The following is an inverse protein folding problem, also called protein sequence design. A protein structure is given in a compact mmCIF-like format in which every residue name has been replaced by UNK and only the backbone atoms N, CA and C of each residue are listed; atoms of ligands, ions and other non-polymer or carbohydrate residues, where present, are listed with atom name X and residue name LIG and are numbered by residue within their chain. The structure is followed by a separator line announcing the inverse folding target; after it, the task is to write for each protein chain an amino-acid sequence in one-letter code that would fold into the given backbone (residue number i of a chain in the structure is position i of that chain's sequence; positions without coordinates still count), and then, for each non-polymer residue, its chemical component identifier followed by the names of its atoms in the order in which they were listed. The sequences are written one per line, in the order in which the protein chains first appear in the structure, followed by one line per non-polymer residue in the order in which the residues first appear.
data_IF_533844497617
#
_entry.id   IF_533844497617
#
_cell.length_a   1.000
_cell.length_b   1.000
_cell.length_c   1.000
_cell.angle_alpha   90.00
_cell.angle_beta   90.00
_cell.angle_gamma   90.00
#
_symmetry.space_group_name_H-M   'P 1'
#
loop_
_entity.id
_entity.type
_entity.pdbx_description
1 polymer ?
#
# COMPACT_ATOMS: atom_id res chain seq x y z
N UNK A 1 -24.58 9.74 0.52
CA UNK A 1 -23.04 10.06 1.09
C UNK A 1 -22.93 11.00 2.26
N UNK A 2 -22.52 11.00 3.16
CA UNK A 2 -22.42 12.13 4.28
C UNK A 2 -20.74 12.73 3.82
N UNK A 3 -20.83 14.09 3.39
CA UNK A 3 -19.76 14.93 3.03
C UNK A 3 -19.10 15.23 4.12
N UNK A 4 -17.80 15.48 4.56
CA UNK A 4 -17.48 16.55 5.41
C UNK A 4 -16.25 17.61 4.60
N UNK A 5 -16.30 18.37 5.03
CA UNK A 5 -14.95 19.35 4.14
C UNK A 5 -14.17 19.97 5.18
N UNK A 6 -12.70 19.07 4.54
CA UNK A 6 -11.94 19.29 5.34
C UNK A 6 -10.82 20.48 4.67
N UNK A 7 -10.48 21.28 5.31
CA UNK A 7 -9.79 22.33 5.15
C UNK A 7 -7.43 22.15 5.62
N UNK A 8 -6.93 21.92 4.37
CA UNK A 8 -5.60 21.45 4.43
C UNK A 8 -4.70 22.36 3.80
N UNK A 9 -3.76 22.37 4.22
CA UNK A 9 -2.58 23.38 3.80
C UNK A 9 -1.51 22.70 2.90
N UNK A 10 -1.14 22.60 1.49
CA UNK A 10 -0.38 22.14 0.93
C UNK A 10 1.07 22.89 0.50
N UNK A 11 2.24 22.45 0.20
CA UNK A 11 3.13 23.02 -0.41
C UNK A 11 2.73 23.97 -1.72
N UNK A 12 3.12 24.92 -2.04
CA UNK A 12 2.85 25.20 -3.37
C UNK A 12 3.49 24.50 -4.43
N UNK A 13 4.19 24.17 -4.26
CA UNK A 13 4.49 23.04 -5.44
C UNK A 13 3.75 21.74 -5.79
N UNK A 14 3.37 21.83 -4.78
CA UNK A 14 2.73 20.17 -4.81
C UNK A 14 1.22 20.72 -5.20
N UNK A 15 0.75 22.13 -5.11
CA UNK A 15 -0.57 21.85 -5.34
C UNK A 15 -0.82 22.44 -7.15
N UNK A 16 0.09 22.99 -7.32
CA UNK A 16 0.85 22.54 -8.90
C UNK A 16 0.60 21.71 -9.48
N UNK A 17 1.46 20.37 -9.21
CA UNK A 17 1.43 19.05 -9.29
C UNK A 17 -0.19 18.56 -9.61
N UNK A 18 -0.87 18.69 -8.72
CA UNK A 18 -2.35 18.47 -8.38
C UNK A 18 -2.88 19.13 -9.63
N UNK A 19 -2.97 20.67 -9.80
CA UNK A 19 -3.37 21.19 -10.76
C UNK A 19 -3.00 20.66 -12.45
N UNK A 20 -1.89 20.35 -12.45
CA UNK A 20 -1.64 19.94 -13.84
C UNK A 20 -1.83 18.36 -14.37
N UNK A 21 -2.01 17.85 -12.90
CA UNK A 21 -2.63 16.03 -13.25
C UNK A 21 -4.46 16.17 -13.17
N UNK A 22 -4.96 17.19 -12.66
CA UNK A 22 -6.51 16.98 -12.40
C UNK A 22 -6.97 17.78 -13.72
N UNK A 23 -5.96 18.63 -14.53
CA UNK A 23 -6.06 19.19 -16.09
C UNK A 23 -6.44 18.14 -16.40
N UNK A 24 -4.51 17.28 -16.55
CA UNK A 24 -4.88 16.61 -17.58
C UNK A 24 -5.85 15.27 -17.40
N UNK A 25 -6.30 15.10 -16.56
CA UNK A 25 -7.47 14.00 -16.38
C UNK A 25 -8.64 14.41 -16.71
N UNK A 26 -9.32 15.58 -16.78
CA UNK A 26 -10.29 16.65 -17.02
C UNK A 26 -11.30 16.20 -15.71
N UNK A 27 -10.33 16.52 -14.71
CA UNK A 27 -11.51 16.15 -13.39
C UNK A 27 -11.10 17.19 -12.54
N UNK A 28 -11.92 17.34 -11.05
CA UNK A 28 -11.59 18.48 -10.14
C UNK A 28 -10.47 18.20 -9.38
N UNK A 29 -9.78 18.94 -8.67
CA UNK A 29 -8.88 19.23 -7.43
C UNK A 29 -9.12 18.26 -6.32
N UNK A 30 -10.90 17.92 -5.90
CA UNK A 30 -11.24 17.66 -4.81
C UNK A 30 -11.42 15.96 -5.35
N UNK A 31 -11.98 15.78 -6.32
CA UNK A 31 -11.91 14.31 -6.94
C UNK A 31 -10.23 14.02 -7.14
N UNK A 32 -9.90 14.24 -7.43
CA UNK A 32 -8.29 13.42 -7.60
C UNK A 32 -7.54 13.43 -6.12
N UNK A 33 -7.89 14.30 -5.22
CA UNK A 33 -7.50 14.19 -3.92
C UNK A 33 -8.75 13.16 -2.95
N UNK A 34 -9.90 13.34 -3.11
CA UNK A 34 -10.64 11.78 -2.75
C UNK A 34 -9.94 10.30 -2.94
N UNK A 35 -9.53 10.35 -4.77
CA UNK A 35 -9.13 9.28 -5.21
C UNK A 35 -8.02 8.54 -4.36
N UNK A 36 -6.94 9.88 -4.69
CA UNK A 36 -5.53 9.51 -4.15
C UNK A 36 -5.94 9.16 -2.55
N UNK A 37 -6.68 9.69 -1.97
CA UNK A 37 -6.50 9.39 -0.61
C UNK A 37 -6.96 7.91 -0.33
N UNK A 38 -8.41 7.56 -0.81
CA UNK A 38 -8.68 6.29 -0.97
C UNK A 38 -7.68 5.47 -1.16
N UNK A 39 -7.14 5.59 -2.29
CA UNK A 39 -6.39 4.02 -2.62
C UNK A 39 -4.77 4.25 -1.68
N UNK A 40 -4.14 5.51 -1.11
CA UNK A 40 -3.60 5.54 -0.05
C UNK A 40 -3.72 4.74 0.97
N UNK A 41 -5.23 5.11 1.58
CA UNK A 41 -5.43 4.53 3.01
C UNK A 41 -5.87 2.80 2.31
N UNK A 42 -6.09 2.31 1.48
CA UNK A 42 -6.42 0.71 1.30
C UNK A 42 -5.40 0.13 0.96
N UNK A 43 -4.24 0.85 0.32
CA UNK A 43 -2.88 0.03 0.00
C UNK A 43 -2.26 -0.01 1.35
N UNK A 44 -2.67 0.84 2.61
CA UNK A 44 -1.95 0.50 3.82
C UNK A 44 -2.63 0.16 4.69
N UNK A 45 -4.26 -0.47 4.41
CA UNK A 45 -4.43 -1.61 4.89
C UNK A 45 -4.56 -2.63 4.65
N UNK A 46 -4.50 -2.92 2.85
CA UNK A 46 -4.04 -4.14 2.64
C UNK A 46 -2.86 -4.57 3.30
N UNK A 47 -1.62 -3.91 2.67
CA UNK A 47 -0.48 -3.99 3.96
C UNK A 47 -0.25 -4.70 5.38
N UNK A 48 -1.16 -4.39 5.69
CA UNK A 48 -1.28 -4.31 7.12
C UNK A 48 -2.06 -6.02 7.56
N UNK A 49 -2.80 -6.18 6.31
CA UNK A 49 -3.38 -7.33 6.74
C UNK A 49 -2.68 -8.31 6.50
N UNK A 50 -1.57 -8.51 5.14
CA UNK A 50 -0.35 -9.24 4.78
C UNK A 50 0.33 -9.40 5.71
N UNK A 51 0.68 -8.31 6.42
CA UNK A 51 1.96 -8.62 7.51
C UNK A 51 1.61 -9.38 8.57
N UNK A 52 0.22 -8.84 9.18
CA UNK A 52 -0.52 -9.65 10.22
C UNK A 52 -1.10 -11.14 9.92
N UNK A 53 -1.12 -11.59 8.44
CA UNK A 53 -1.47 -12.83 7.84
C UNK A 53 -0.11 -14.02 8.22
N UNK A 54 1.46 -12.60 7.46
CA UNK A 54 2.85 -13.50 7.43
C UNK A 54 3.26 -13.71 9.16
N UNK A 55 2.68 -12.47 10.26
CA UNK A 55 3.12 -13.30 11.16
C UNK A 55 2.26 -14.44 12.45
N UNK A 56 1.12 -14.31 11.47
CA UNK A 56 0.36 -15.61 12.43
C UNK A 56 0.78 -16.97 11.96
N UNK A 57 0.99 -16.86 10.20
CA UNK A 57 1.78 -17.98 9.77
C UNK A 57 2.95 -18.31 10.58
N UNK A 58 4.38 -17.60 10.70
CA UNK A 58 5.22 -17.37 11.15
C UNK A 58 4.81 -18.27 12.87
N UNK A 59 4.35 -17.33 13.40
CA UNK A 59 4.06 -18.37 14.58
C UNK A 59 3.57 -19.63 14.71
N UNK A 60 2.66 -20.31 14.12
CA UNK A 60 2.13 -21.57 13.61
C UNK A 60 3.22 -22.29 13.26
N UNK A 61 3.76 -21.79 12.19
CA UNK A 61 5.45 -22.57 11.82
C UNK A 61 6.49 -22.78 12.90
N UNK A 62 6.22 -21.65 13.96
CA UNK A 62 7.46 -21.48 14.87
C UNK A 62 8.61 -21.39 14.24
N UNK A 63 8.87 -20.38 13.19
CA UNK A 63 9.92 -19.64 13.03
C UNK A 63 9.65 -18.10 13.77
N UNK A 64 11.51 -18.44 14.00
CA UNK A 64 11.90 -17.17 15.17
C UNK A 64 12.25 -16.27 14.27
N UNK A 65 13.44 -16.26 12.81
CA UNK A 65 13.70 -15.19 12.40
C UNK A 65 13.54 -15.23 11.08
N UNK A 66 13.92 -13.47 10.66
CA UNK A 66 13.60 -13.21 9.11
C UNK A 66 14.63 -14.38 8.57
N UNK A 67 15.93 -14.86 8.91
CA UNK A 67 17.01 -15.51 8.63
C UNK A 67 16.47 -17.33 8.10
N UNK A 68 15.69 -17.70 8.86
CA UNK A 68 14.69 -19.03 9.00
C UNK A 68 13.57 -19.02 7.30
N UNK A 69 12.71 -17.52 7.76
CA UNK A 69 12.12 -17.44 6.34
C UNK A 69 12.86 -17.23 5.40
N UNK A 70 13.92 -16.58 4.91
CA UNK A 70 14.92 -16.25 3.66
C UNK A 70 15.75 -17.49 3.19
N UNK A 71 15.93 -18.87 4.57
CA UNK A 71 16.10 -19.93 4.10
C UNK A 71 14.82 -20.85 3.27
N UNK A 72 13.83 -20.58 3.79
CA UNK A 72 12.50 -21.40 3.22
C UNK A 72 12.52 -20.99 1.90
N UNK A 73 12.20 -19.50 1.98
CA UNK A 73 12.00 -19.02 0.85
C UNK A 73 13.20 -19.54 -0.52
N UNK A 74 14.21 -19.22 -0.01
CA UNK A 74 15.24 -19.74 -1.01
C UNK A 74 14.97 -21.36 -1.58
N UNK A 75 14.88 -22.11 -0.60
CA UNK A 75 14.69 -23.61 -1.05
C UNK A 75 13.59 -24.13 -1.75
N UNK A 76 12.70 -23.04 -1.46
CA UNK A 76 11.36 -23.15 -2.20
C UNK A 76 11.63 -22.73 -3.52
N UNK A 77 11.90 -21.69 -3.97
CA UNK A 77 12.36 -20.91 -4.99
C UNK A 77 13.35 -21.80 -5.90
N UNK A 78 13.91 -22.41 -5.17
CA UNK A 78 15.35 -23.30 -5.86
C UNK A 78 15.04 -24.66 -5.83
N UNK A 79 14.36 -25.19 -4.69
CA UNK A 79 13.61 -26.78 -4.74
C UNK A 79 12.57 -27.02 -6.00
N UNK A 80 12.18 -26.13 -6.78
CA UNK A 80 11.18 -26.52 -7.80
C UNK A 80 11.65 -26.67 -9.33
N UNK A 81 13.43 -26.92 -9.30
CA UNK A 81 13.99 -27.59 -10.58
C UNK A 81 13.82 -29.12 -10.38
N UNK A 82 12.74 -29.49 -10.30
CA UNK A 82 12.67 -31.53 -10.89
C UNK A 82 11.12 -31.99 -10.22
N UNK A 83 10.76 -31.29 -11.10
CA UNK A 83 9.84 -32.74 -11.12
C UNK A 83 8.64 -31.74 -12.15
#
# INVERSE_FOLDING_TARGET
MQTQTLNIALPKDLVKKVDNVARKEYRNRSELIREALRIYLQDKEEWQQIFRAGEKAMKKMGIKSEEEVDKIMYEYRHGRKSS
#
